data_IF_899966613415
#
_entry.id   IF_899966613415
#
_cell.length_a   1.000
_cell.length_b   1.000
_cell.length_c   1.000
_cell.angle_alpha   90.00
_cell.angle_beta   90.00
_cell.angle_gamma   90.00
#
_symmetry.space_group_name_H-M   'P 1'
#
loop_
_entity.id
_entity.type
_entity.pdbx_description
1 polymer ?
#
# COMPACT_ATOMS: atom_id res chain seq x y z
N UNK A 1 -13.57 -3.47 22.93
CA UNK A 1 -13.29 -3.51 24.37
C UNK A 1 -13.44 -1.75 24.34
N UNK A 2 -12.45 -0.85 23.56
CA UNK A 2 -12.55 0.53 23.84
C UNK A 2 -13.37 0.92 24.45
N UNK A 3 -14.83 0.82 24.18
CA UNK A 3 -15.73 2.11 24.32
C UNK A 3 -16.36 1.90 25.23
N UNK A 4 -16.53 0.55 26.17
CA UNK A 4 -16.87 0.60 27.81
C UNK A 4 -15.88 1.27 28.55
N UNK A 5 -14.46 1.15 28.36
CA UNK A 5 -13.49 1.48 29.25
C UNK A 5 -13.32 3.15 29.20
N UNK A 6 -13.96 3.56 27.67
CA UNK A 6 -14.07 5.30 27.68
C UNK A 6 -14.84 5.85 28.48
N UNK A 7 -16.11 5.10 28.52
CA UNK A 7 -17.20 5.38 29.51
C UNK A 7 -17.57 5.40 30.97
N UNK A 8 -16.62 3.95 31.45
CA UNK A 8 -15.96 3.73 32.54
C UNK A 8 -15.27 4.86 33.34
N UNK A 9 -14.25 5.42 32.65
CA UNK A 9 -13.23 6.21 32.87
C UNK A 9 -13.67 8.03 33.02
N UNK A 10 -14.78 8.10 32.27
CA UNK A 10 -15.43 9.50 32.28
C UNK A 10 -16.55 9.42 33.79
N UNK A 11 -16.76 8.28 34.00
CA UNK A 11 -17.62 8.09 35.26
C UNK A 11 -17.06 8.00 36.65
N UNK A 12 -15.64 8.22 36.18
CA UNK A 12 -14.70 7.73 37.71
C UNK A 12 -15.20 6.85 38.12
N UNK A 13 -15.30 5.57 37.76
CA UNK A 13 -16.12 4.19 38.31
C UNK A 13 -14.38 3.81 38.79
N UNK A 14 -13.41 3.99 38.16
CA UNK A 14 -12.40 2.93 38.43
C UNK A 14 -10.73 3.87 38.19
N UNK A 15 -9.92 3.99 39.35
CA UNK A 15 -8.64 4.98 39.01
C UNK A 15 -7.79 4.71 37.83
N UNK A 16 -7.60 5.77 37.17
CA UNK A 16 -6.36 5.28 35.85
C UNK A 16 -5.28 4.09 36.31
N UNK A 17 -4.65 4.02 37.51
CA UNK A 17 -3.87 3.32 37.54
C UNK A 17 -4.71 1.68 37.38
N UNK A 18 -5.49 1.67 38.02
CA UNK A 18 -6.30 -0.08 37.49
C UNK A 18 -6.39 -0.27 35.97
N UNK A 19 -6.82 0.80 35.72
CA UNK A 19 -7.24 0.96 34.26
C UNK A 19 -6.20 0.54 32.94
N UNK A 20 -4.81 1.15 33.41
CA UNK A 20 -3.46 0.77 32.55
C UNK A 20 -3.24 -0.21 33.35
N UNK A 21 -2.98 -0.83 34.20
CA UNK A 21 -2.65 -2.20 34.93
C UNK A 21 -3.71 -3.45 34.85
N UNK A 22 -5.12 -3.24 34.29
CA UNK A 22 -5.86 -4.18 33.56
C UNK A 22 -5.76 -4.26 32.06
N UNK A 23 -5.54 -3.05 30.83
CA UNK A 23 -5.52 -2.82 29.66
C UNK A 23 -3.78 -3.32 29.29
N UNK A 24 -2.91 -3.29 29.82
CA UNK A 24 -1.77 -3.44 29.75
C UNK A 24 -1.07 -2.42 28.97
N UNK A 25 -1.58 -0.84 29.25
CA UNK A 25 -1.46 0.20 28.36
C UNK A 25 -0.27 1.08 29.62
N UNK A 26 0.42 1.79 28.88
CA UNK A 26 1.37 2.73 29.35
C UNK A 26 0.23 4.03 29.34
N UNK A 27 0.99 4.39 30.60
CA UNK A 27 0.10 6.41 30.65
C UNK A 27 -0.18 6.74 29.16
N UNK A 28 1.10 7.04 28.56
CA UNK A 28 0.97 7.79 27.14
C UNK A 28 0.35 7.20 26.24
N UNK A 29 -0.06 5.91 26.12
CA UNK A 29 -0.81 5.49 25.10
C UNK A 29 -2.26 5.64 25.45
N UNK A 30 -2.75 5.86 26.83
CA UNK A 30 -4.00 5.89 27.29
C UNK A 30 -3.91 7.47 26.99
N UNK A 31 -3.47 8.28 27.00
CA UNK A 31 -3.64 9.70 26.72
C UNK A 31 -3.67 10.20 24.96
N UNK A 32 -2.66 9.11 24.40
CA UNK A 32 -2.89 8.92 22.91
C UNK A 32 -4.28 8.89 22.93
N UNK A 33 -5.02 8.13 23.08
CA UNK A 33 -6.28 7.10 22.73
C UNK A 33 -7.28 8.16 23.03
N UNK A 34 -7.30 8.83 24.37
CA UNK A 34 -7.99 9.56 24.67
C UNK A 34 -8.39 10.96 24.07
N UNK A 35 -7.21 11.49 23.49
CA UNK A 35 -7.26 12.78 22.74
C UNK A 35 -7.93 12.05 21.35
N UNK A 36 -7.38 11.20 20.87
CA UNK A 36 -8.03 10.32 19.44
C UNK A 36 -9.81 10.84 19.84
N UNK A 37 -10.08 9.96 20.92
CA UNK A 37 -11.94 10.00 21.03
C UNK A 37 -12.16 11.45 21.28
N UNK A 38 -11.18 12.44 22.35
CA UNK A 38 -11.70 13.39 22.18
C UNK A 38 -12.00 14.57 21.24
N UNK A 39 -10.94 14.10 19.71
CA UNK A 39 -10.95 14.67 19.05
C UNK A 39 -11.85 14.14 17.73
N UNK A 40 -12.04 13.01 17.80
CA UNK A 40 -12.92 12.29 16.27
C UNK A 40 -13.78 11.53 16.86
N UNK A 41 -14.25 11.55 18.24
CA UNK A 41 -15.41 10.63 18.44
C UNK A 41 -15.40 9.34 18.56
N UNK A 42 -14.29 8.92 17.76
CA UNK A 42 -14.00 7.10 17.48
C UNK A 42 -12.97 6.68 17.68
N UNK A 43 -12.47 6.10 18.41
CA UNK A 43 -10.72 5.47 18.63
C UNK A 43 -10.07 4.69 17.36
N UNK A 44 -10.93 4.26 16.03
CA UNK A 44 -10.95 3.97 15.32
C UNK A 44 -10.72 4.95 14.12
N UNK A 45 -9.55 5.00 13.71
CA UNK A 45 -9.44 6.18 12.63
C UNK A 45 -10.45 5.55 11.61
N UNK A 46 -11.24 6.69 10.98
CA UNK A 46 -11.95 6.57 10.12
C UNK A 46 -11.75 5.87 8.65
N UNK A 47 -11.61 4.47 8.58
CA UNK A 47 -11.73 3.52 7.44
C UNK A 47 -10.11 4.49 6.90
N UNK A 48 -8.88 4.44 8.09
CA UNK A 48 -7.60 4.39 6.96
C UNK A 48 -7.53 3.74 5.64
N UNK A 49 -8.70 4.15 4.62
CA UNK A 49 -8.12 3.50 3.35
C UNK A 49 -6.52 3.25 3.52
N UNK A 50 -6.38 1.84 3.34
CA UNK A 50 -4.99 1.74 3.22
C UNK A 50 -4.54 2.03 2.16
N UNK A 51 -3.73 3.69 2.17
CA UNK A 51 -3.36 4.11 0.78
C UNK A 51 -2.47 3.26 0.43
N UNK A 52 -2.70 2.17 -0.23
CA UNK A 52 -1.34 1.45 -0.70
C UNK A 52 -0.72 2.98 -1.29
N UNK A 53 1.14 3.05 -2.18
CA UNK A 53 1.41 3.86 -2.52
C UNK A 53 0.52 3.84 -3.65
N UNK A 54 0.36 5.24 -4.33
CA UNK A 54 -0.83 5.38 -5.44
C UNK A 54 0.35 4.70 -6.88
N UNK A 55 -0.23 4.24 -7.44
CA UNK A 55 0.80 3.38 -8.65
C UNK A 55 0.11 4.17 -9.22
N UNK A 56 1.46 4.88 -10.48
CA UNK A 56 1.68 5.18 -11.55
C UNK A 56 0.77 5.08 -12.72
N UNK A 57 1.02 3.54 -12.77
CA UNK A 57 0.18 2.82 -13.87
C UNK A 57 -1.27 2.52 -13.27
N UNK A 58 -2.63 2.52 -13.96
CA UNK A 58 -3.45 1.92 -13.86
C UNK A 58 -3.44 0.57 -13.98
N UNK A 59 -4.75 0.01 -13.69
CA UNK A 59 -4.58 -1.50 -12.95
C UNK A 59 -5.14 -2.08 -14.77
N UNK A 60 -5.62 -1.44 -15.29
CA UNK A 60 -5.88 -1.65 -16.64
C UNK A 60 -5.21 -1.98 -17.52
N UNK A 61 -4.07 -0.72 -17.42
CA UNK A 61 -2.98 -0.55 -17.89
C UNK A 61 -2.06 -1.63 -17.71
N UNK A 62 -2.08 -1.82 -16.56
CA UNK A 62 -0.93 -3.06 -16.31
C UNK A 62 -1.57 -4.36 -16.67
N UNK A 63 -2.84 -4.85 -16.29
CA UNK A 63 -3.36 -6.28 -17.13
C UNK A 63 -3.32 -6.20 -18.60
N UNK A 64 -3.29 -5.27 -19.47
CA UNK A 64 -2.78 -4.79 -20.80
C UNK A 64 -1.26 -5.50 -21.18
N UNK A 65 -0.64 -5.20 -20.29
CA UNK A 65 1.09 -5.79 -20.66
C UNK A 65 1.09 -7.15 -19.48
N UNK A 66 0.23 -7.07 -18.90
CA UNK A 66 0.26 -9.06 -18.31
C UNK A 66 0.02 -9.78 -19.29
N UNK A 67 -1.02 -9.48 -20.20
CA UNK A 67 -1.48 -10.45 -20.79
C UNK A 67 -0.49 -10.59 -22.52
N UNK A 68 -0.23 -9.27 -22.64
CA UNK A 68 1.15 -9.56 -23.69
C UNK A 68 2.50 -10.19 -23.12
N UNK A 69 2.64 -9.99 -22.08
CA UNK A 69 4.06 -10.78 -21.55
C UNK A 69 3.68 -12.23 -21.46
N UNK A 70 2.10 -12.56 -20.88
CA UNK A 70 1.64 -14.07 -21.04
C UNK A 70 1.97 -15.03 -22.20
N UNK A 71 1.38 -13.93 -23.13
CA UNK A 71 1.08 -14.53 -24.85
C UNK A 71 2.43 -14.43 -25.19
N UNK A 72 3.32 -13.47 -25.30
CA UNK A 72 4.66 -13.59 -25.30
C UNK A 72 5.77 -12.81 -24.46
N UNK A 73 6.43 -14.19 -24.09
CA UNK A 73 7.38 -13.56 -22.93
C UNK A 73 8.52 -13.15 -23.80
N UNK A 74 9.10 -12.30 -25.27
CA UNK A 74 9.58 -12.57 -25.47
C UNK A 74 9.64 -10.59 -25.70
N UNK A 75 9.18 -9.86 -25.35
CA UNK A 75 8.60 -8.48 -25.24
C UNK A 75 9.68 -7.87 -24.44
N UNK A 76 10.32 -7.18 -25.27
CA UNK A 76 11.20 -6.36 -24.85
C UNK A 76 10.89 -4.97 -23.66
N UNK A 77 11.20 -4.95 -22.42
CA UNK A 77 11.12 -3.46 -21.61
C UNK A 77 10.83 -2.14 -22.43
N UNK A 78 11.39 -1.45 -23.38
CA UNK A 78 11.66 -0.76 -24.25
C UNK A 78 9.90 -1.08 -25.37
N UNK A 79 9.96 -2.21 -25.77
CA UNK A 79 8.79 -2.53 -26.75
C UNK A 79 7.63 -1.99 -25.91
N UNK A 80 7.11 -2.75 -24.42
CA UNK A 80 6.53 -2.50 -23.88
C UNK A 80 6.16 -0.93 -23.18
N UNK A 81 7.08 -0.32 -23.29
CA UNK A 81 7.18 1.56 -23.05
C UNK A 81 6.53 1.76 -24.77
N UNK A 82 7.49 1.46 -25.59
CA UNK A 82 6.74 1.90 -26.43
C UNK A 82 5.26 1.82 -26.96
N UNK A 83 4.76 0.52 -26.68
CA UNK A 83 3.64 -0.26 -26.36
C UNK A 83 2.07 1.21 -25.49
N UNK A 84 3.15 1.09 -24.34
CA UNK A 84 2.04 2.14 -23.78
C UNK A 84 2.03 3.49 -24.14
N UNK A 85 3.33 3.95 -24.77
CA UNK A 85 3.18 5.68 -25.44
C UNK A 85 2.08 5.20 -27.03
N UNK A 86 2.31 4.10 -27.14
CA UNK A 86 1.33 4.28 -28.23
C UNK A 86 0.13 4.26 -28.67
N UNK A 87 0.04 3.02 -27.25
CA UNK A 87 -1.51 2.59 -27.54
C UNK A 87 -2.28 3.39 -26.14
N UNK A 88 -1.55 3.68 -25.20
CA UNK A 88 -2.30 4.75 -24.61
C UNK A 88 -2.01 5.98 -23.64
N UNK A 89 -0.82 6.48 -24.63
CA UNK A 89 -0.35 8.08 -24.47
C UNK A 89 0.49 8.13 -23.20
N UNK A 90 0.87 7.46 -22.51
CA UNK A 90 1.40 6.72 -21.40
C UNK A 90 2.64 6.96 -21.39
N UNK A 91 3.52 8.19 -21.20
CA UNK A 91 5.31 8.16 -21.12
C UNK A 91 5.59 7.73 -19.42
N UNK A 92 5.90 6.27 -19.30
CA UNK A 92 6.24 6.10 -17.66
C UNK A 92 7.92 5.49 -18.22
N UNK A 93 8.14 6.25 -17.07
CA UNK A 93 10.25 5.49 -16.73
C UNK A 93 10.20 3.90 -16.59
N UNK A 94 11.17 3.26 -17.36
CA UNK A 94 11.41 1.93 -17.16
C UNK A 94 11.64 1.32 -15.78
N UNK A 95 12.01 2.42 -14.95
CA UNK A 95 11.69 1.63 -13.32
C UNK A 95 10.21 1.71 -12.77
N UNK A 96 9.43 2.33 -13.44
CA UNK A 96 8.01 2.56 -13.25
C UNK A 96 7.11 1.21 -13.15
N UNK A 97 7.65 0.70 -14.61
CA UNK A 97 7.22 -0.83 -15.21
C UNK A 97 7.71 -1.49 -14.55
N UNK A 98 8.87 -1.83 -14.16
CA UNK A 98 9.77 -2.92 -14.04
C UNK A 98 9.55 -2.71 -12.01
N UNK A 99 8.93 -2.35 -11.80
CA UNK A 99 8.59 -1.85 -9.89
C UNK A 99 7.12 -2.35 -10.01
N UNK A 100 6.40 -2.04 -11.16
CA UNK A 100 4.81 -2.28 -11.23
C UNK A 100 4.74 -3.77 -11.31
N UNK A 101 5.71 -4.80 -12.57
CA UNK A 101 5.57 -5.66 -13.31
C UNK A 101 6.35 -6.77 -11.78
N UNK A 102 6.98 -6.32 -11.12
CA UNK A 102 7.07 -7.16 -9.95
C UNK A 102 6.90 -6.58 -8.82
N UNK A 103 5.49 -5.82 -8.77
CA UNK A 103 4.90 -6.19 -7.79
C UNK A 103 3.26 -6.63 -7.94
N UNK A 104 3.54 -7.27 -9.53
CA UNK A 104 2.22 -7.74 -10.21
C UNK A 104 2.93 -9.47 -10.41
N UNK A 105 3.77 -9.48 -9.90
CA UNK A 105 3.97 -10.99 -9.54
C UNK A 105 5.08 -11.71 -10.67
N UNK A 106 5.54 -10.85 -11.49
CA UNK A 106 6.56 -11.41 -12.24
C UNK A 106 7.96 -11.95 -12.02
N UNK A 107 7.98 -12.61 -11.91
CA UNK A 107 9.73 -13.28 -11.75
C UNK A 107 10.93 -12.41 -11.85
N UNK A 108 11.54 -12.65 -11.03
CA UNK A 108 12.76 -11.57 -11.58
C UNK A 108 13.69 -11.90 -11.99
N UNK A 109 13.77 -13.37 -12.51
CA UNK A 109 14.44 -13.87 -13.32
C UNK A 109 13.78 -13.54 -14.83
N UNK A 110 12.32 -13.16 -15.22
CA UNK A 110 12.07 -12.90 -16.12
C UNK A 110 12.38 -11.74 -16.42
N UNK A 111 12.02 -10.53 -15.20
CA UNK A 111 12.59 -9.12 -15.66
C UNK A 111 14.24 -8.94 -16.03
N UNK A 112 14.82 -9.76 -15.55
CA UNK A 112 16.41 -9.96 -15.51
C UNK A 112 17.03 -10.19 -17.01
N UNK A 113 15.82 -11.42 -17.69
CA UNK A 113 15.99 -11.78 -18.81
C UNK A 113 15.95 -10.25 -19.84
N UNK A 114 14.73 -9.35 -19.75
CA UNK A 114 14.20 -8.59 -20.52
C UNK A 114 15.30 -7.46 -20.73
N UNK A 115 15.78 -7.61 -19.58
CA UNK A 115 16.60 -6.18 -18.89
C UNK A 115 18.10 -6.19 -19.60
N UNK A 116 18.57 -7.59 -20.01
CA UNK A 116 20.02 -8.05 -20.13
C UNK A 116 20.51 -7.69 -21.58
N UNK A 117 19.51 -7.93 -22.19
CA UNK A 117 19.19 -7.93 -23.80
C UNK A 117 19.39 -6.58 -24.55
N UNK A 118 19.25 -5.54 -23.80
CA UNK A 118 19.49 -4.19 -23.96
C UNK A 118 21.05 -3.66 -23.76
N UNK A 119 21.68 -4.43 -22.38
CA UNK A 119 23.22 -4.17 -22.45
C UNK A 119 23.90 -4.75 -23.29
N UNK A 120 23.67 -4.93 -24.26
CA UNK A 120 24.45 -5.48 -25.36
C UNK A 120 24.64 -4.23 -26.57
N UNK A 121 24.54 -3.15 -26.46
CA UNK A 121 24.28 -2.30 -27.32
C UNK A 121 25.37 -1.53 -27.30
#
# INVERSE_FOLDING_TARGET
MSRYLLSTSECNLLPLCDILDCCGFSKRTWYRIMHLWNTTGDILPPRASLHGCVRNLDHDDLGYLLVLIHQNPDYFLDELLHLLETNWFISVHYVTIHCELKQAGISSKKLKRITLEHNEE
#
